data_IF_698492553585
#
_entry.id   IF_698492553585
#
_cell.length_a   1.000
_cell.length_b   1.000
_cell.length_c   1.000
_cell.angle_alpha   90.00
_cell.angle_beta   90.00
_cell.angle_gamma   90.00
#
_symmetry.space_group_name_H-M   'P 1'
#
loop_
_entity.id
_entity.type
_entity.pdbx_description
1 polymer ?
#
# COMPACT_ATOMS: atom_id res chain seq x y z
N UNK A 1 9.44 19.45 -24.91
CA UNK A 1 9.90 18.67 -23.40
C UNK A 1 8.98 18.31 -22.89
N UNK A 2 8.67 17.01 -22.73
CA UNK A 2 7.64 16.31 -22.26
C UNK A 2 6.93 16.89 -20.77
N UNK A 3 5.58 17.03 -20.78
CA UNK A 3 5.11 17.15 -19.24
C UNK A 3 4.36 15.44 -18.85
N UNK A 4 5.32 14.89 -18.26
CA UNK A 4 4.32 13.85 -17.14
C UNK A 4 3.35 13.97 -16.63
N UNK A 5 2.04 14.28 -17.26
CA UNK A 5 0.46 14.54 -16.10
C UNK A 5 0.40 13.00 -16.40
N UNK A 6 0.53 12.40 -14.84
CA UNK A 6 0.37 10.93 -14.53
C UNK A 6 -1.62 11.04 -14.40
N UNK A 7 -2.00 10.48 -15.50
CA UNK A 7 -3.78 9.74 -15.47
C UNK A 7 -3.19 8.59 -13.91
N UNK A 8 -3.98 8.80 -12.83
CA UNK A 8 -3.87 7.31 -12.14
C UNK A 8 -5.10 6.35 -13.02
N UNK A 9 -4.57 5.69 -14.19
CA UNK A 9 -5.29 4.51 -14.83
C UNK A 9 -5.48 3.48 -14.34
N UNK A 10 -6.47 2.83 -13.35
CA UNK A 10 -7.02 1.70 -12.81
C UNK A 10 -7.35 0.74 -14.30
N UNK A 11 -6.68 0.03 -15.00
CA UNK A 11 -6.82 -0.41 -15.70
C UNK A 11 -7.52 -1.86 -15.86
N UNK A 12 -8.58 -2.21 -14.61
CA UNK A 12 -8.95 -3.07 -13.96
C UNK A 12 -10.49 -3.11 -13.65
N UNK A 13 -11.33 -3.54 -14.14
CA UNK A 13 -12.71 -3.56 -13.99
C UNK A 13 -13.64 -4.72 -14.18
N UNK A 14 -13.99 -5.45 -13.54
CA UNK A 14 -14.96 -6.74 -14.71
C UNK A 14 -15.92 -6.44 -15.13
N UNK A 15 -16.71 -4.93 -14.72
CA UNK A 15 -17.60 -4.29 -15.58
C UNK A 15 -17.33 -3.46 -16.64
N UNK A 16 -17.42 -3.60 -17.90
CA UNK A 16 -17.29 -2.87 -18.85
C UNK A 16 -17.97 -1.51 -18.79
N UNK A 17 -19.32 -1.47 -18.28
CA UNK A 17 -20.22 -0.22 -18.07
C UNK A 17 -19.33 0.60 -16.76
N UNK A 18 -19.32 -0.20 -15.88
CA UNK A 18 -18.67 0.31 -14.05
C UNK A 18 -17.03 1.16 -15.13
N UNK A 19 -16.42 0.50 -16.01
CA UNK A 19 -15.34 1.17 -16.44
C UNK A 19 -15.12 2.16 -17.27
N UNK A 20 -16.09 2.23 -18.33
CA UNK A 20 -16.67 3.54 -19.07
C UNK A 20 -17.07 4.62 -18.11
N UNK A 21 -17.84 4.32 -16.97
CA UNK A 21 -18.82 5.29 -16.09
C UNK A 21 -17.31 5.91 -15.14
N UNK A 22 -16.30 5.13 -14.79
CA UNK A 22 -15.06 5.57 -13.77
C UNK A 22 -14.17 6.20 -15.11
N UNK A 23 -13.80 5.99 -16.37
CA UNK A 23 -13.79 6.54 -16.93
C UNK A 23 -14.22 8.54 -17.40
N UNK A 24 -15.43 8.15 -17.46
CA UNK A 24 -16.01 9.16 -17.91
C UNK A 24 -16.18 10.16 -16.47
N UNK A 25 -15.66 9.28 -15.64
CA UNK A 25 -16.10 10.62 -14.21
C UNK A 25 -14.83 10.68 -13.80
N UNK A 26 -13.35 10.18 -13.90
CA UNK A 26 -12.51 10.48 -14.20
C UNK A 26 -11.58 11.73 -15.26
N UNK A 27 -12.54 11.40 -16.22
CA UNK A 27 -11.95 12.40 -17.59
C UNK A 27 -13.13 14.03 -16.88
N UNK A 28 -14.22 13.55 -16.54
CA UNK A 28 -14.68 14.55 -15.80
C UNK A 28 -14.39 15.26 -14.90
N UNK A 29 -13.58 14.98 -13.85
CA UNK A 29 -12.92 15.65 -12.83
C UNK A 29 -11.03 16.16 -13.40
N UNK A 30 -10.75 15.62 -14.51
CA UNK A 30 -9.71 16.25 -15.00
C UNK A 30 -9.95 17.68 -15.85
N UNK A 31 -11.43 17.50 -16.68
CA UNK A 31 -11.37 18.48 -17.54
C UNK A 31 -12.13 19.90 -16.62
N UNK A 32 -12.41 19.47 -15.41
CA UNK A 32 -13.28 20.46 -14.60
C UNK A 32 -12.24 20.94 -13.91
N UNK A 33 -11.02 20.40 -14.11
CA UNK A 33 -9.50 20.98 -12.90
C UNK A 33 -9.49 20.36 -11.38
N UNK A 34 -10.60 19.20 -10.91
CA UNK A 34 -10.76 19.43 -10.08
C UNK A 34 -9.40 18.21 -9.91
N UNK A 35 -8.76 18.42 -8.50
CA UNK A 35 -7.68 17.43 -7.90
C UNK A 35 -8.22 17.89 -6.38
N UNK A 36 -7.15 16.37 -5.90
CA UNK A 36 -6.75 16.56 -4.16
C UNK A 36 -5.60 16.46 -3.83
N UNK A 37 -5.14 17.13 -2.98
CA UNK A 37 -3.90 16.94 -2.52
C UNK A 37 -3.35 15.36 -1.81
N UNK A 38 -2.53 14.89 -2.23
CA UNK A 38 -2.23 12.91 -2.44
C UNK A 38 -1.08 13.12 -1.27
N UNK A 39 -1.50 12.23 -0.31
CA UNK A 39 0.22 11.56 0.28
C UNK A 39 0.54 10.42 -0.07
N UNK A 40 2.04 10.77 0.41
CA UNK A 40 2.79 10.11 -0.38
C UNK A 40 4.21 9.26 1.01
N UNK A 41 3.98 7.74 0.46
CA UNK A 41 5.20 7.21 1.47
C UNK A 41 6.84 6.94 0.98
N UNK A 42 7.41 7.84 1.86
CA UNK A 42 8.91 8.09 0.96
C UNK A 42 9.44 6.81 1.41
N UNK A 43 9.53 5.42 1.15
CA UNK A 43 10.58 4.30 1.04
C UNK A 43 11.88 4.54 1.25
N UNK A 44 12.69 3.82 1.97
CA UNK A 44 14.14 4.10 1.88
C UNK A 44 14.61 2.57 2.05
N UNK A 45 15.13 2.14 0.82
CA UNK A 45 16.08 0.40 1.17
C UNK A 45 17.10 0.50 1.79
N UNK A 46 17.71 -0.95 2.12
CA UNK A 46 19.01 -1.08 2.60
C UNK A 46 20.45 -0.58 1.71
N UNK A 47 20.19 -0.82 0.76
CA UNK A 47 20.95 -0.39 -0.64
C UNK A 47 20.90 0.94 -1.04
N UNK A 48 20.06 1.90 -0.27
CA UNK A 48 20.63 3.53 -0.18
C UNK A 48 19.45 4.29 -1.15
N UNK A 49 18.83 3.69 -1.91
CA UNK A 49 17.57 3.66 -2.23
C UNK A 49 16.39 4.36 -1.88
N UNK A 50 15.98 6.02 -1.97
CA UNK A 50 14.65 6.38 -2.02
C UNK A 50 14.09 6.19 -2.96
N UNK A 51 12.42 6.01 -2.73
CA UNK A 51 11.80 5.62 -3.17
C UNK A 51 10.21 6.43 -3.15
N UNK A 52 9.21 6.69 -3.56
CA UNK A 52 7.91 7.19 -3.17
C UNK A 52 6.64 6.37 -4.01
N UNK A 53 5.95 6.06 -2.74
CA UNK A 53 4.51 5.00 -3.08
C UNK A 53 3.52 5.62 -3.26
N UNK A 54 2.31 6.18 -4.18
CA UNK A 54 1.21 6.45 -3.83
C UNK A 54 0.43 5.46 -3.72
N UNK A 55 0.49 4.59 -3.73
CA UNK A 55 -0.49 3.48 -3.74
C UNK A 55 0.08 2.05 -2.81
N UNK A 56 0.27 1.37 -2.40
CA UNK A 56 1.16 0.58 -2.15
C UNK A 56 2.89 -0.12 -1.38
N UNK A 57 2.60 -0.45 -0.54
CA UNK A 57 4.10 -1.20 -0.22
C UNK A 57 3.75 -2.91 -0.03
N UNK A 58 4.01 -4.41 -0.31
CA UNK A 58 4.32 -5.14 -0.45
C UNK A 58 5.00 -6.06 -0.54
N UNK A 59 4.90 -7.19 0.54
CA UNK A 59 6.05 -8.62 0.68
C UNK A 59 5.31 -9.67 1.09
N UNK A 60 5.34 -10.76 0.51
CA UNK A 60 5.25 -11.89 0.46
C UNK A 60 3.48 -12.35 -0.77
N UNK A 61 2.48 -13.34 0.26
CA UNK A 61 1.93 -13.74 -0.76
C UNK A 61 0.92 -12.61 -1.23
N UNK A 62 0.88 -11.47 -1.30
CA UNK A 62 0.01 -10.55 -1.84
C UNK A 62 1.09 -10.20 -3.45
N UNK A 63 2.19 -9.86 -3.18
CA UNK A 63 3.28 -9.58 -3.75
C UNK A 63 3.30 -11.21 -4.46
N UNK A 64 3.40 -11.91 -4.33
CA UNK A 64 3.58 -13.24 -5.34
C UNK A 64 2.52 -13.48 -6.24
N UNK A 65 1.36 -12.82 -5.96
CA UNK A 65 0.06 -13.19 -6.49
C UNK A 65 0.42 -12.41 -7.54
N UNK A 66 0.65 -10.92 -7.31
CA UNK A 66 0.42 -10.13 -7.83
C UNK A 66 1.45 -9.95 -9.17
N UNK A 67 2.56 -10.50 -9.02
CA UNK A 67 3.91 -10.91 -9.81
C UNK A 67 3.64 -12.14 -11.04
N UNK A 68 2.84 -13.07 -10.07
CA UNK A 68 2.85 -14.60 -10.44
C UNK A 68 1.72 -14.35 -11.61
N UNK A 69 0.65 -13.95 -11.15
CA UNK A 69 -0.36 -13.77 -11.86
C UNK A 69 -0.34 -12.59 -13.54
N UNK A 70 0.45 -12.44 -13.36
CA UNK A 70 0.92 -11.24 -14.91
C UNK A 70 0.82 -12.18 -15.82
N UNK A 71 1.12 -13.48 -16.04
CA UNK A 71 1.58 -14.43 -17.00
C UNK A 71 -0.18 -14.69 -17.39
N UNK A 72 -1.27 -14.55 -16.89
CA UNK A 72 -2.63 -14.05 -17.02
C UNK A 72 -2.88 -13.31 -17.19
N UNK A 73 -2.01 -12.34 -17.78
CA UNK A 73 -2.85 -11.03 -17.84
C UNK A 73 -4.00 -10.72 -18.88
N UNK A 74 -4.18 -11.81 -19.63
CA UNK A 74 -5.31 -11.69 -20.62
C UNK A 74 -6.74 -12.30 -19.78
N UNK A 75 -7.06 -13.01 -18.67
CA UNK A 75 -8.00 -13.20 -18.12
C UNK A 75 -8.61 -11.99 -17.31
N UNK A 76 -8.14 -10.30 -17.36
CA UNK A 76 -8.28 -9.48 -17.00
C UNK A 76 -8.65 -9.67 -15.30
N UNK A 77 -8.92 -9.09 -14.28
CA UNK A 77 -8.54 -9.03 -12.70
C UNK A 77 -8.89 -10.39 -12.65
N UNK A 78 -9.49 -11.45 -13.13
CA UNK A 78 -9.81 -12.78 -13.18
C UNK A 78 -8.46 -13.25 -12.49
N UNK A 79 -7.33 -12.68 -13.21
CA UNK A 79 -5.85 -13.44 -13.11
C UNK A 79 -5.53 -13.39 -11.57
N UNK A 80 -5.74 -12.66 -11.04
CA UNK A 80 -5.73 -12.64 -9.32
C UNK A 80 -6.71 -13.38 -8.49
N UNK A 81 -7.46 -13.88 -8.93
CA UNK A 81 -8.31 -15.19 -8.65
C UNK A 81 -7.59 -16.44 -9.13
N UNK A 82 -7.52 -16.53 -10.27
CA UNK A 82 -6.40 -17.82 -10.84
C UNK A 82 -5.40 -18.14 -9.38
N UNK A 83 -3.80 -16.90 -9.88
CA UNK A 83 -2.90 -16.47 -9.25
C UNK A 83 -3.32 -17.21 -7.56
N UNK A 84 -3.93 -16.57 -7.10
CA UNK A 84 -4.72 -16.93 -5.38
C UNK A 84 -4.58 -18.20 -5.58
N UNK A 85 -5.63 -19.10 -5.92
CA UNK A 85 -5.72 -20.37 -6.09
C UNK A 85 -4.83 -20.96 -5.87
N UNK A 86 -3.62 -20.87 -7.41
CA UNK A 86 -2.64 -21.57 -7.69
C UNK A 86 -1.46 -21.49 -6.22
N UNK A 87 -1.17 -20.54 -5.83
CA UNK A 87 -0.46 -20.12 -4.06
C UNK A 87 -1.10 -20.49 -3.45
N UNK A 88 -1.98 -20.44 -3.10
CA UNK A 88 -3.41 -21.55 -2.12
C UNK A 88 -2.34 -22.87 -2.24
N UNK A 89 -2.45 -23.56 -3.25
CA UNK A 89 -2.08 -25.21 -3.16
C UNK A 89 -0.52 -25.19 -2.41
N UNK A 90 0.36 -24.61 -2.55
CA UNK A 90 0.99 -24.31 -1.74
C UNK A 90 1.69 -23.00 -0.84
N UNK A 91 1.17 -22.77 0.37
CA UNK A 91 1.04 -21.30 0.60
C UNK A 91 2.27 -21.28 1.60
N UNK A 92 3.45 -19.89 1.51
CA UNK A 92 4.40 -20.09 1.47
C UNK A 92 4.67 -18.95 2.98
N UNK A 93 5.31 -19.10 3.62
CA UNK A 93 5.59 -18.34 5.12
C UNK A 93 6.85 -17.67 4.65
N UNK A 94 7.25 -16.05 4.89
CA UNK A 94 7.98 -15.55 4.71
C UNK A 94 8.66 -15.08 5.74
N UNK A 95 10.08 -15.29 6.70
CA UNK A 95 10.86 -15.23 7.88
C UNK A 95 11.28 -13.32 7.66
N UNK A 96 10.79 -12.79 8.50
CA UNK A 96 10.99 -11.14 8.46
C UNK A 96 10.67 -10.80 10.05
N UNK A 97 11.13 -9.27 10.27
CA UNK A 97 10.61 -8.50 11.03
C UNK A 97 9.99 -7.41 10.70
N UNK A 98 8.76 -7.06 11.80
CA UNK A 98 8.15 -6.30 11.05
C UNK A 98 7.95 -5.22 12.71
N UNK A 99 8.21 -3.87 12.67
CA UNK A 99 8.22 -2.30 13.33
C UNK A 99 7.36 -1.38 12.69
N UNK A 100 6.91 -0.73 13.75
CA UNK A 100 5.97 0.37 13.00
C UNK A 100 5.44 1.44 14.07
N UNK A 101 5.33 2.03 13.99
CA UNK A 101 4.92 3.51 14.25
C UNK A 101 2.92 3.59 14.38
N UNK A 102 2.61 3.40 15.38
CA UNK A 102 1.24 3.29 15.08
C UNK A 102 0.79 4.96 15.15
N UNK A 103 -0.25 5.07 14.39
CA UNK A 103 -1.01 6.45 14.20
C UNK A 103 -2.13 6.27 15.66
N UNK A 104 -2.26 7.77 16.61
CA UNK A 104 -2.43 7.79 17.21
C UNK A 104 -4.27 8.23 17.01
N UNK A 105 -4.92 7.76 18.19
CA UNK A 105 -6.80 7.67 17.36
C UNK A 105 -6.82 9.63 17.72
N UNK A 106 -7.13 10.00 16.77
CA UNK A 106 -7.26 11.45 16.34
C UNK A 106 -7.93 12.43 17.87
N UNK A 107 -6.62 13.20 18.60
CA UNK A 107 -7.34 14.39 19.44
C UNK A 107 -6.00 15.29 19.35
N UNK A 108 -5.85 15.55 18.41
CA UNK A 108 -5.56 17.57 17.75
C UNK A 108 -5.66 17.53 16.36
N UNK A 109 -6.08 18.45 15.74
CA UNK A 109 -5.66 19.20 14.44
C UNK A 109 -4.08 19.86 14.36
N UNK A 110 -3.07 18.77 13.82
CA UNK A 110 -1.77 19.48 13.93
C UNK A 110 -1.96 19.91 11.96
N UNK A 111 -1.78 21.13 12.63
CA UNK A 111 -1.72 22.28 11.68
C UNK A 111 -0.30 22.43 11.57
N UNK A 112 0.03 21.76 10.15
CA UNK A 112 1.22 22.49 9.72
C UNK A 112 1.45 22.63 8.38
N UNK A 113 0.75 24.02 7.77
CA UNK A 113 1.32 24.07 6.51
C UNK A 113 2.60 24.27 5.99
N UNK A 114 2.69 22.78 4.90
CA UNK A 114 3.73 23.08 4.06
C UNK A 114 4.63 24.27 4.21
N UNK A 115 5.82 24.62 4.80
CA UNK A 115 6.35 25.70 4.28
C UNK A 115 6.93 25.26 2.67
N UNK A 116 6.70 26.40 1.67
CA UNK A 116 7.35 26.31 0.45
C UNK A 116 8.52 25.74 0.30
N UNK A 117 9.76 25.51 0.56
CA UNK A 117 10.58 25.06 0.49
C UNK A 117 11.61 24.05 1.14
N UNK A 118 10.83 23.14 1.79
CA UNK A 118 11.40 22.52 3.11
C UNK A 118 11.24 20.88 2.14
N UNK A 119 12.71 20.07 2.03
CA UNK A 119 12.84 19.06 1.53
C UNK A 119 12.34 17.52 2.11
N UNK A 120 11.47 17.42 1.81
CA UNK A 120 10.23 15.97 2.35
C UNK A 120 11.50 15.38 3.21
N UNK A 121 11.97 15.49 4.65
CA UNK A 121 12.54 14.72 5.74
C UNK A 121 12.11 13.77 6.06
N UNK A 122 12.51 12.97 6.36
CA UNK A 122 11.75 11.15 7.04
C UNK A 122 12.46 11.33 8.28
N UNK A 123 11.63 12.34 9.18
CA UNK A 123 12.32 12.44 10.62
C UNK A 123 11.92 11.50 11.13
N UNK A 124 10.78 10.99 11.14
CA UNK A 124 10.31 9.32 12.02
C UNK A 124 11.43 7.94 11.26
N UNK A 125 11.87 8.01 10.62
CA UNK A 125 12.98 6.48 10.24
C UNK A 125 14.46 7.08 10.70
N UNK A 126 15.04 6.17 11.17
CA UNK A 126 16.85 5.77 11.77
C UNK A 126 17.11 5.13 11.10
N UNK A 127 18.44 5.50 10.28
CA UNK A 127 19.36 4.14 9.76
C UNK A 127 18.64 2.70 10.29
N UNK A 128 19.52 2.12 9.01
CA UNK A 128 19.16 0.34 9.03
C UNK A 128 20.02 -0.09 9.99
N UNK A 129 21.26 0.42 10.55
CA UNK A 129 22.42 -0.17 11.31
C UNK A 129 21.65 -0.35 12.85
N UNK A 130 20.73 0.89 13.36
CA UNK A 130 20.07 1.09 14.40
C UNK A 130 18.53 0.63 14.75
N UNK A 131 18.60 0.00 15.92
CA UNK A 131 17.36 -0.02 16.27
C UNK A 131 16.35 0.71 15.92
N UNK A 132 14.58 0.44 15.87
CA UNK A 132 13.81 1.15 15.60
C UNK A 132 13.60 2.03 16.85
N UNK A 133 13.31 3.28 16.89
CA UNK A 133 13.35 3.79 18.50
C UNK A 133 11.92 3.18 19.27
N UNK A 134 12.65 3.30 20.52
CA UNK A 134 11.30 2.58 21.73
C UNK A 134 10.18 2.69 21.66
N UNK A 135 9.63 4.13 21.09
CA UNK A 135 8.27 4.37 21.12
C UNK A 135 7.68 3.12 19.93
N UNK A 136 8.37 2.64 18.81
CA UNK A 136 7.87 1.50 17.40
C UNK A 136 7.19 0.48 18.71
N UNK A 137 6.02 -0.21 17.88
CA UNK A 137 6.09 -1.45 18.25
C UNK A 137 6.48 -2.49 16.99
N UNK A 138 7.00 -3.43 18.19
CA UNK A 138 7.68 -4.26 17.25
C UNK A 138 7.00 -5.23 17.51
N UNK A 139 6.66 -5.84 16.44
CA UNK A 139 5.91 -7.26 16.19
C UNK A 139 6.90 -8.74 16.72
N UNK A 140 6.21 -9.32 17.72
CA UNK A 140 7.00 -10.15 18.10
C UNK A 140 7.06 -11.64 17.38
N UNK A 141 6.33 -11.70 16.12
CA UNK A 141 6.03 -12.87 15.06
C UNK A 141 7.07 -12.70 14.49
N UNK A 142 7.64 -13.39 13.68
CA UNK A 142 8.94 -13.27 13.25
C UNK A 142 8.52 -13.85 11.51
N UNK A 143 7.82 -14.75 11.76
CA UNK A 143 7.24 -15.60 10.54
C UNK A 143 5.60 -14.75 9.91
N UNK A 144 5.42 -14.55 8.67
CA UNK A 144 4.30 -13.74 8.20
C UNK A 144 4.24 -14.73 6.96
N UNK A 145 2.36 -14.59 6.55
CA UNK A 145 1.90 -14.72 5.14
C UNK A 145 2.18 -13.66 3.93
N UNK A 146 2.17 -12.46 4.56
CA UNK A 146 1.61 -11.83 3.80
C UNK A 146 2.36 -10.21 4.61
N UNK A 147 2.69 -8.96 4.02
CA UNK A 147 2.63 -7.86 4.74
C UNK A 147 2.52 -6.81 3.85
N UNK A 148 1.60 -5.87 3.57
CA UNK A 148 0.80 -5.06 2.87
C UNK A 148 0.89 -3.46 3.58
N UNK A 149 1.49 -2.75 3.04
CA UNK A 149 1.04 -1.53 3.43
C UNK A 149 0.33 -0.45 2.45
N UNK A 150 -0.84 0.17 2.83
CA UNK A 150 -1.68 0.41 2.10
C UNK A 150 -2.38 2.11 2.31
N UNK A 151 -2.22 2.72 1.45
CA UNK A 151 -2.67 4.56 1.85
C UNK A 151 -4.40 4.70 1.39
N UNK A 152 -4.89 3.54 0.28
CA UNK A 152 -5.91 3.97 0.05
C UNK A 152 -6.58 2.67 0.45
N UNK A 153 -8.23 2.71 0.40
CA UNK A 153 -9.23 1.34 1.09
C UNK A 153 -9.11 0.36 -0.26
N UNK A 154 -8.42 0.42 -1.04
CA UNK A 154 -8.66 -0.72 -2.11
C UNK A 154 -7.12 -0.95 -2.77
N UNK A 155 -6.90 -2.11 -2.73
CA UNK A 155 -5.55 -2.78 -3.08
C UNK A 155 -6.01 -3.04 -4.73
N UNK A 156 -7.25 -2.86 -5.04
CA UNK A 156 -7.66 -3.08 -6.37
C UNK A 156 -9.19 -2.74 -6.85
N UNK A 157 -9.73 -2.56 -7.47
CA UNK A 157 -11.01 -2.45 -7.52
C UNK A 157 -12.18 -3.37 -6.96
N UNK A 158 -11.62 -3.93 -6.93
CA UNK A 158 -12.37 -5.00 -6.59
C UNK A 158 -11.79 -5.95 -5.09
N UNK A 159 -10.76 -5.31 -4.27
CA UNK A 159 -9.72 -5.73 -3.17
C UNK A 159 -10.00 -4.66 -2.11
N UNK A 160 -10.71 -4.62 -1.26
CA UNK A 160 -11.12 -3.41 -0.08
C UNK A 160 -10.55 -4.10 1.00
N UNK A 161 -9.15 -4.01 1.51
CA UNK A 161 -7.86 -4.20 2.09
C UNK A 161 -7.79 -3.60 3.60
N UNK A 162 -8.43 -2.15 3.77
CA UNK A 162 -8.54 -1.19 4.61
C UNK A 162 -9.63 -0.44 4.15
N UNK A 163 -10.73 -1.20 4.68
CA UNK A 163 -12.67 -0.52 4.52
C UNK A 163 -12.17 0.54 5.57
N UNK A 164 -11.57 1.06 6.90
CA UNK A 164 -11.68 1.73 7.66
C UNK A 164 -10.85 3.48 7.28
N UNK A 165 -10.05 3.01 6.28
CA UNK A 165 -9.05 3.86 5.64
C UNK A 165 -9.80 5.04 4.85
N UNK A 166 -9.56 5.99 5.38
CA UNK A 166 -10.00 7.43 4.63
C UNK A 166 -9.35 8.15 4.12
N UNK A 167 -10.12 8.94 2.74
CA UNK A 167 -8.77 9.28 2.17
C UNK A 167 -8.36 11.10 3.14
N UNK A 168 -7.14 10.61 3.08
CA UNK A 168 -6.37 11.93 3.69
C UNK A 168 -6.45 11.66 5.37
N UNK A 169 -6.31 10.39 6.04
CA UNK A 169 -6.41 10.13 7.38
C UNK A 169 -4.90 10.24 7.72
N UNK A 170 -4.23 10.62 6.96
CA UNK A 170 -2.44 10.84 7.12
C UNK A 170 -1.88 9.27 8.14
N UNK A 171 -2.58 8.21 7.55
CA UNK A 171 -2.15 6.83 7.65
C UNK A 171 -1.84 6.21 6.58
N UNK A 172 -0.46 5.37 7.07
CA UNK A 172 -0.84 3.89 6.19
C UNK A 172 -1.29 2.34 7.13
N UNK A 173 -1.91 2.36 6.09
CA UNK A 173 -2.74 1.00 6.83
C UNK A 173 -1.77 -0.26 6.57
N UNK A 174 -1.39 -0.52 7.53
CA UNK A 174 -0.55 -1.62 7.65
C UNK A 174 -1.44 -3.12 7.89
N UNK A 175 -1.51 -3.89 7.08
CA UNK A 175 -1.90 -5.87 6.37
C UNK A 175 -1.04 -6.28 6.82
N UNK A 176 -1.19 -7.11 7.73
CA UNK A 176 -0.24 -8.47 7.58
C UNK A 176 -1.12 -9.45 8.11
N UNK A 177 -0.39 -10.60 7.54
CA UNK A 177 -1.29 -11.71 8.25
C UNK A 177 0.27 -12.96 8.76
N UNK A 178 0.39 -13.33 9.86
CA UNK A 178 1.21 -14.09 10.52
C UNK A 178 0.67 -15.35 9.70
N UNK A 179 2.25 -16.33 10.20
CA UNK A 179 2.29 -17.49 9.97
C UNK A 179 1.09 -18.44 11.01
N UNK A 180 0.09 -19.50 10.68
CA UNK A 180 -0.68 -20.28 11.34
C UNK A 180 -1.86 -20.46 10.77
N UNK A 181 -1.92 -19.30 9.72
CA UNK A 181 -3.31 -19.26 9.18
C UNK A 181 -3.26 -20.48 8.08
N UNK A 182 -4.49 -21.05 8.43
CA UNK A 182 -4.84 -22.11 7.32
C UNK A 182 -5.16 -21.91 6.08
N UNK A 183 -4.90 -22.41 4.61
CA UNK A 183 -5.00 -22.16 3.49
C UNK A 183 -6.46 -22.13 2.81
N UNK A 184 -7.60 -22.77 3.91
CA UNK A 184 -9.13 -22.31 3.78
C UNK A 184 -9.31 -21.15 4.73
N UNK A 185 -8.36 -20.60 6.03
CA UNK A 185 -8.43 -19.24 6.48
C UNK A 185 -7.79 -18.13 5.53
N UNK A 186 -6.96 -18.24 4.96
CA UNK A 186 -6.68 -17.70 3.69
C UNK A 186 -7.53 -17.21 2.38
N UNK A 187 -8.07 -18.43 2.10
CA UNK A 187 -8.92 -18.61 1.11
C UNK A 187 -10.38 -17.45 1.71
N UNK A 188 -10.74 -17.82 2.58
CA UNK A 188 -11.87 -17.01 3.41
C UNK A 188 -11.62 -15.77 3.34
N UNK A 189 -10.61 -15.26 3.83
CA UNK A 189 -9.74 -14.39 3.59
C UNK A 189 -9.85 -13.17 2.29
N UNK A 190 -9.34 -13.83 1.36
CA UNK A 190 -9.70 -13.46 0.20
C UNK A 190 -11.06 -13.33 -0.27
N UNK A 191 -11.66 -14.27 -0.14
CA UNK A 191 -13.05 -13.83 -0.42
C UNK A 191 -13.78 -12.96 0.36
N UNK A 192 -13.56 -12.31 1.76
CA UNK A 192 -13.93 -11.47 2.39
C UNK A 192 -13.42 -10.00 2.05
N UNK A 193 -12.08 -9.93 1.67
CA UNK A 193 -11.40 -8.85 1.09
C UNK A 193 -12.06 -8.23 -0.43
N UNK A 194 -12.54 -9.35 -1.02
CA UNK A 194 -13.31 -9.24 -2.32
C UNK A 194 -15.01 -8.44 -2.13
N UNK A 195 -15.38 -8.94 -0.99
CA UNK A 195 -16.64 -8.27 -0.43
C UNK A 195 -16.53 -7.11 0.27
N UNK A 196 -15.69 -6.83 0.99
CA UNK A 196 -15.09 -5.31 1.58
C UNK A 196 -15.68 -6.60 3.38
N UNK A 197 -15.46 -7.39 3.38
CA UNK A 197 -15.79 -7.78 4.69
C UNK A 197 -14.94 -8.60 5.39
N UNK A 198 -13.63 -8.20 5.53
CA UNK A 198 -12.38 -9.16 6.24
C UNK A 198 -12.68 -8.72 7.59
N UNK A 199 -12.76 -7.30 8.12
CA UNK A 199 -12.95 -6.58 9.53
C UNK A 199 -13.93 -7.85 10.27
N UNK A 200 -14.99 -8.70 9.36
CA UNK A 200 -16.28 -9.44 10.18
C UNK A 200 -15.14 -11.17 10.46
N UNK A 201 -13.90 -11.16 9.70
CA UNK A 201 -13.59 -12.54 10.37
C UNK A 201 -13.11 -12.50 11.30
N UNK A 202 -13.10 -12.98 12.61
CA UNK A 202 -12.76 -13.39 13.35
C UNK A 202 -11.41 -14.13 13.37
N UNK A 203 -10.18 -13.46 13.32
CA UNK A 203 -9.00 -14.33 12.34
C UNK A 203 -7.94 -13.74 13.46
N UNK A 204 -7.29 -14.73 14.40
CA UNK A 204 -6.14 -14.33 15.15
C UNK A 204 -4.74 -13.82 14.46
N UNK A 205 -4.42 -14.20 13.07
CA UNK A 205 -3.60 -13.83 12.23
C UNK A 205 -3.67 -13.14 11.44
N UNK A 206 -4.23 -12.12 11.26
CA UNK A 206 -4.77 -11.39 10.30
C UNK A 206 -5.42 -9.78 11.30
N UNK A 207 -4.15 -9.17 11.08
CA UNK A 207 -4.33 -7.72 11.52
C UNK A 207 -4.19 -6.66 10.84
N UNK A 208 -4.93 -5.57 11.23
CA UNK A 208 -4.96 -4.33 10.25
C UNK A 208 -4.40 -2.88 11.46
N UNK A 209 -3.35 -2.56 11.24
CA UNK A 209 -3.38 -0.98 11.79
C UNK A 209 -2.90 -0.33 10.90
N UNK A 210 -3.14 1.28 11.84
CA UNK A 210 -2.96 2.64 11.21
C UNK A 210 -1.63 3.31 11.75
N UNK A 211 -0.38 3.56 10.62
CA UNK A 211 1.04 3.55 11.23
C UNK A 211 1.12 4.41 10.76
N UNK A 212 2.68 5.67 11.33
CA UNK A 212 3.06 7.17 10.29
C UNK A 212 4.03 6.13 9.67
N UNK A 213 5.08 5.33 9.99
CA UNK A 213 6.28 4.66 9.77
C UNK A 213 5.87 3.10 9.81
N UNK A 214 6.72 2.61 9.01
CA UNK A 214 7.14 1.13 9.33
C UNK A 214 8.65 1.10 8.68
N UNK A 215 9.08 -0.79 9.47
CA UNK A 215 9.68 -1.10 8.97
C UNK A 215 9.82 -2.10 8.83
N UNK A 216 10.17 -3.16 7.74
CA UNK A 216 10.24 -4.42 7.00
C UNK A 216 11.27 -4.69 6.53
N UNK A 217 12.24 -6.09 7.55
CA UNK A 217 13.22 -6.76 7.31
C UNK A 217 13.01 -7.68 7.25
N UNK A 218 13.87 -8.55 6.05
CA UNK A 218 13.18 -9.81 5.44
C UNK A 218 14.51 -10.67 6.07
N UNK A 219 13.87 -11.80 6.82
CA UNK A 219 15.45 -12.45 7.62
C UNK A 219 16.17 -13.30 5.87
N UNK A 220 15.37 -13.90 5.26
CA UNK A 220 15.25 -14.62 3.98
C UNK A 220 15.07 -13.83 2.72
N UNK A 221 15.89 -14.17 1.62
CA UNK A 221 15.67 -13.58 0.35
C UNK A 221 14.64 -14.01 -0.38
N UNK A 222 13.48 -14.18 -0.20
CA UNK A 222 12.33 -15.05 -0.20
C UNK A 222 11.20 -14.32 -0.59
N UNK A 223 10.26 -14.20 -1.43
CA UNK A 223 8.93 -14.06 -1.71
C UNK A 223 9.74 -12.47 -2.62
N UNK A 224 8.20 -12.29 -3.48
CA UNK A 224 8.18 -10.83 -3.81
C UNK A 224 7.75 -9.62 -3.13
N UNK A 225 8.75 -8.68 -3.26
CA UNK A 225 9.09 -7.14 -2.77
C UNK A 225 8.05 -6.57 -3.47
N UNK A 226 6.83 -5.58 -3.15
CA UNK A 226 6.40 -4.86 -4.40
C UNK A 226 6.14 -3.45 -3.64
N UNK A 227 6.14 -2.48 -4.75
CA UNK A 227 5.85 -1.19 -4.92
C UNK A 227 5.12 -0.45 -5.49
N UNK A 228 3.98 -0.16 -5.68
CA UNK A 228 2.62 0.17 -6.22
C UNK A 228 2.61 -0.44 -7.52
N UNK A 229 2.79 -1.85 -6.93
CA UNK A 229 2.98 -2.88 -8.00
C UNK A 229 4.21 -3.75 -8.81
N UNK A 230 4.61 -2.91 -8.51
CA UNK A 230 6.38 -2.63 -9.51
C UNK A 230 7.38 -3.67 -8.53
N UNK A 231 8.06 -4.56 -9.05
CA UNK A 231 9.32 -5.47 -8.33
C UNK A 231 10.50 -4.40 -7.52
N UNK A 232 10.78 -4.86 -6.35
CA UNK A 232 11.13 -4.12 -5.67
C UNK A 232 12.20 -5.46 -5.41
N UNK A 233 13.77 -5.38 -5.18
CA UNK A 233 14.35 -6.27 -4.53
C UNK A 233 13.81 -6.10 -2.96
N UNK A 234 14.46 -7.77 -2.50
CA UNK A 234 14.20 -8.04 -1.64
C UNK A 234 15.28 -8.08 -0.58
N UNK A 235 14.95 -6.67 0.42
CA UNK A 235 15.95 -6.35 1.54
C UNK A 235 15.27 -5.29 1.97
N UNK A 236 16.33 -5.18 3.22
CA UNK A 236 15.55 -4.34 4.30
C UNK A 236 14.92 -3.01 3.91
N UNK A 237 13.26 -2.48 4.50
CA UNK A 237 12.73 -1.73 3.61
C UNK A 237 12.12 -0.67 4.77
N UNK A 238 12.23 0.44 4.77
CA UNK A 238 11.32 1.47 6.17
C UNK A 238 10.70 2.33 4.82
N UNK A 239 9.31 3.12 5.75
CA UNK A 239 8.52 3.94 4.83
C UNK A 239 8.26 4.71 5.98
N UNK A 240 7.72 6.17 6.06
CA UNK A 240 7.48 7.20 6.36
C UNK A 240 6.31 7.89 5.65
N UNK A 241 4.85 8.27 6.18
CA UNK A 241 4.16 8.94 5.31
C UNK A 241 4.26 10.03 5.58
N UNK A 242 4.06 10.68 4.22
CA UNK A 242 4.50 12.24 3.88
C UNK A 242 3.08 13.16 3.78
N UNK A 243 2.25 14.25 4.27
CA UNK A 243 0.81 14.75 4.07
C UNK A 243 0.49 15.34 2.46
N UNK A 244 -0.25 15.62 1.87
CA UNK A 244 -0.25 16.63 1.09
C UNK A 244 1.14 17.11 0.30
N UNK A 245 1.30 16.14 -0.08
CA UNK A 245 2.99 16.67 -1.08
C UNK A 245 2.58 16.99 -2.50
N UNK A 246 1.56 16.72 -3.02
CA UNK A 246 0.80 16.64 -4.39
C UNK A 246 0.25 18.10 -4.58
N UNK A 247 0.60 19.00 -4.55
CA UNK A 247 -0.36 20.06 -5.36
C UNK A 247 0.16 20.27 -6.54
N UNK A 248 -1.00 20.52 -7.44
CA UNK A 248 -0.95 20.55 -9.14
C UNK A 248 -0.27 22.36 -8.94
N UNK A 249 0.55 22.47 -9.87
CA UNK A 249 1.04 23.80 -10.07
C UNK A 249 -0.68 24.42 -10.83
N UNK A 250 -0.85 26.22 -10.01
CA UNK A 250 -1.82 26.71 -10.37
C UNK A 250 -1.73 26.62 -11.67
N UNK A 251 -2.81 26.52 -12.40
CA UNK A 251 -3.23 27.18 -14.36
C UNK A 251 -4.22 28.12 -14.01
N UNK A 252 -3.15 29.42 -13.74
CA UNK A 252 -4.11 30.19 -13.52
C UNK A 252 -2.70 31.56 -13.57
N UNK A 253 -2.10 31.86 -14.00
CA UNK A 253 -1.23 33.07 -14.60
C UNK A 253 -2.29 33.87 -15.51
N UNK A 254 -2.38 34.84 -15.41
CA UNK A 254 -2.91 36.39 -16.03
C UNK A 254 -2.49 35.96 -17.48
N UNK A 255 -3.27 35.79 -18.35
CA UNK A 255 -3.05 36.44 -20.20
C UNK A 255 -3.01 38.03 -19.94
N UNK A 256 -1.82 38.57 -20.14
CA UNK A 256 -2.02 40.04 -20.48
C UNK A 256 -1.86 40.05 -22.43
#
# INVERSE_FOLDING_TARGET
>A
MEWLSFPLFPHYSKNHVAKEELLMNCTYFLCKGLHAPMDLVSLRTASGKRLFSFLSFGWGFVSDVDITSERYRKLGSARFTVGTFQLLTSLQVYKGRLSYLPAEEQSSPASSLLKEDSVLEDSLLVPFEQPVPKHWTVVPEEEFVSIVGIQQSHLGTDFIIAPTAKLFDDAIHLFYVTAGISRMGMLRLFMAVEKGSQLTLNQPHVHCVSVKAFRVEPLESKGFMTVDGEVLTCEPVQGQIHNRCLNPLPLGGPIL
#
